data_IF_291542289853
#
_entry.id   IF_291542289853
#
_cell.length_a   1.000
_cell.length_b   1.000
_cell.length_c   1.000
_cell.angle_alpha   90.00
_cell.angle_beta   90.00
_cell.angle_gamma   90.00
#
_symmetry.space_group_name_H-M   'P 1'
#
loop_
_entity.id
_entity.type
_entity.pdbx_description
1 polymer ?
#
# COMPACT_ATOMS: atom_id res chain seq x y z
N UNK A 1 -62.08 24.18 73.17
CA UNK A 1 -60.21 25.06 72.44
C UNK A 1 -59.61 24.33 72.71
N UNK A 2 -58.98 23.38 71.68
CA UNK A 2 -57.59 22.36 71.95
C UNK A 2 -57.30 22.78 70.58
N UNK A 3 -56.27 22.84 70.24
CA UNK A 3 -55.35 22.93 69.09
C UNK A 3 -54.11 21.71 69.25
N UNK A 4 -54.32 20.66 68.37
CA UNK A 4 -52.99 19.88 68.31
C UNK A 4 -52.76 20.05 67.02
N UNK A 5 -51.28 20.01 67.61
CA UNK A 5 -50.29 19.97 66.03
C UNK A 5 -49.52 18.60 65.69
N UNK A 6 -49.98 18.59 64.41
CA UNK A 6 -49.36 17.15 63.95
C UNK A 6 -47.95 17.16 63.21
N UNK A 7 -46.75 16.89 63.98
CA UNK A 7 -45.59 16.79 63.33
C UNK A 7 -45.62 16.03 62.25
N UNK A 8 -45.61 16.12 60.64
CA UNK A 8 -45.40 15.29 59.95
C UNK A 8 -43.48 15.28 59.45
N UNK A 9 -43.34 14.13 59.68
CA UNK A 9 -42.34 13.38 58.96
C UNK A 9 -41.56 13.17 57.20
N UNK A 10 -41.11 13.78 56.66
CA UNK A 10 -40.59 14.31 55.69
C UNK A 10 -39.65 12.94 55.33
N UNK A 11 -40.23 11.70 54.83
CA UNK A 11 -38.97 11.41 54.21
C UNK A 11 -38.64 11.28 52.84
N UNK A 12 -37.57 11.64 52.99
CA UNK A 12 -36.52 11.84 51.51
C UNK A 12 -36.15 10.87 51.11
N UNK A 13 -36.48 10.35 49.91
CA UNK A 13 -36.16 9.08 48.82
C UNK A 13 -35.15 9.81 47.91
N UNK A 14 -33.80 9.38 48.14
CA UNK A 14 -32.32 10.09 47.35
C UNK A 14 -32.43 9.09 46.65
N UNK A 15 -32.99 9.29 45.44
CA UNK A 15 -32.74 8.59 44.07
C UNK A 15 -31.23 9.28 43.57
N UNK A 16 -30.58 8.06 43.98
CA UNK A 16 -29.06 7.95 43.44
C UNK A 16 -29.31 7.34 41.91
N UNK A 17 -28.93 8.23 41.09
CA UNK A 17 -29.01 7.88 39.70
C UNK A 17 -27.07 7.25 39.09
N UNK A 18 -27.06 5.86 39.51
CA UNK A 18 -26.15 5.42 38.50
C UNK A 18 -25.91 5.91 37.64
N UNK A 19 -25.57 6.26 36.70
CA UNK A 19 -24.79 6.35 35.56
C UNK A 19 -24.27 5.12 34.61
N UNK A 20 -24.72 3.90 34.49
CA UNK A 20 -24.35 2.49 34.15
C UNK A 20 -23.15 3.57 32.57
N UNK A 21 -21.81 4.04 32.96
CA UNK A 21 -20.79 3.82 31.99
C UNK A 21 -20.93 2.53 31.45
N UNK A 22 -21.08 2.43 29.98
CA UNK A 22 -20.84 1.16 28.96
C UNK A 22 -19.43 1.46 29.06
N UNK A 23 -18.91 -0.49 29.57
CA UNK A 23 -17.72 0.30 29.45
C UNK A 23 -17.10 0.37 27.94
N UNK A 24 -16.03 1.22 27.44
CA UNK A 24 -15.31 1.52 26.61
C UNK A 24 -15.46 0.16 25.92
N UNK A 25 -15.98 0.37 24.68
CA UNK A 25 -15.88 -1.00 23.20
C UNK A 25 -14.82 -1.30 22.96
N UNK A 26 -13.89 -2.15 23.31
CA UNK A 26 -12.34 -2.50 22.54
C UNK A 26 -12.41 -2.30 21.36
N UNK A 27 -11.87 -1.45 20.81
CA UNK A 27 -11.88 -1.10 19.40
C UNK A 27 -10.92 -2.54 18.81
N UNK A 28 -11.72 -3.06 17.92
CA UNK A 28 -11.33 -4.56 17.28
C UNK A 28 -9.83 -4.33 17.21
N UNK A 29 -8.88 -4.67 17.53
CA UNK A 29 -7.41 -4.58 16.86
C UNK A 29 -7.33 -4.71 15.30
N UNK A 30 -6.62 -3.75 14.87
CA UNK A 30 -6.37 -4.03 13.74
C UNK A 30 -5.55 -5.06 13.14
N UNK A 31 -6.09 -5.54 11.90
CA UNK A 31 -4.98 -7.01 11.13
C UNK A 31 -4.28 -6.56 11.11
N UNK A 32 -3.51 -5.57 10.73
CA UNK A 32 -1.90 -4.78 10.65
C UNK A 32 -1.38 -4.97 11.48
N UNK A 33 -1.89 -5.07 13.19
CA UNK A 33 -1.41 -4.58 14.08
C UNK A 33 -0.38 -5.73 14.57
N UNK A 34 1.32 -5.07 14.80
CA UNK A 34 2.06 -6.18 15.21
C UNK A 34 2.56 -6.35 13.94
N UNK A 35 2.44 -6.44 12.68
CA UNK A 35 2.53 -6.79 10.89
C UNK A 35 3.91 -5.55 10.95
N UNK A 36 5.23 -6.57 10.64
CA UNK A 36 6.41 -5.74 9.68
C UNK A 36 5.77 -5.46 8.38
N UNK A 37 5.67 -4.76 7.46
CA UNK A 37 4.82 -4.65 6.00
C UNK A 37 6.46 -3.43 5.24
N UNK A 38 6.43 -4.21 4.24
CA UNK A 38 8.11 -2.89 3.61
C UNK A 38 7.07 -2.77 2.71
N UNK A 39 7.70 -1.23 1.90
CA UNK A 39 6.64 -0.04 1.38
C UNK A 39 8.11 0.43 0.49
N UNK A 40 8.04 -0.53 -0.79
CA UNK A 40 8.83 0.05 -1.81
C UNK A 40 8.48 1.38 -3.15
N UNK A 41 8.41 2.24 -2.75
CA UNK A 41 8.16 3.20 -3.35
C UNK A 41 8.86 2.98 -4.77
N UNK A 42 8.40 2.57 -6.04
CA UNK A 42 9.44 2.82 -7.26
C UNK A 42 10.12 3.62 -7.74
N UNK A 43 11.03 3.48 -8.43
CA UNK A 43 12.30 4.84 -8.92
C UNK A 43 12.55 5.34 -7.95
N UNK A 44 13.35 6.12 -8.44
CA UNK A 44 14.34 7.64 -7.70
C UNK A 44 14.42 8.76 -8.13
N UNK A 45 14.34 9.99 -7.71
CA UNK A 45 14.18 11.26 -8.42
C UNK A 45 15.33 11.70 -8.71
N UNK A 46 16.61 11.03 -8.60
CA UNK A 46 18.04 11.16 -9.42
C UNK A 46 18.41 10.20 -10.07
N UNK A 47 17.58 9.22 -10.70
CA UNK A 47 17.82 8.13 -11.87
C UNK A 47 17.96 8.72 -13.07
N UNK A 48 17.59 9.43 -13.23
CA UNK A 48 17.77 10.86 -14.99
C UNK A 48 19.30 11.01 -15.29
N UNK A 49 19.69 11.61 -13.35
CA UNK A 49 20.78 12.03 -13.75
C UNK A 49 22.14 10.69 -13.75
N UNK A 50 22.04 9.77 -13.35
CA UNK A 50 22.58 8.75 -13.33
C UNK A 50 22.69 7.97 -14.15
N UNK A 51 22.27 8.00 -15.73
CA UNK A 51 22.34 6.42 -16.73
C UNK A 51 23.18 5.36 -16.40
N UNK A 52 24.49 5.45 -16.19
CA UNK A 52 25.22 4.98 -15.93
C UNK A 52 25.40 4.14 -14.64
N UNK A 53 25.02 4.07 -13.55
CA UNK A 53 24.69 3.92 -12.29
C UNK A 53 23.33 2.86 -12.38
N UNK A 54 22.14 3.44 -13.10
CA UNK A 54 20.88 2.47 -13.28
C UNK A 54 20.93 1.40 -14.10
N UNK A 55 21.47 1.67 -15.27
CA UNK A 55 22.04 0.62 -16.42
C UNK A 55 22.69 -0.34 -16.49
N UNK A 56 23.27 -0.35 -14.85
CA UNK A 56 23.90 -1.81 -14.41
C UNK A 56 23.01 -2.73 -14.52
N UNK A 57 23.69 -4.24 -15.09
CA UNK A 57 23.00 -5.17 -15.38
C UNK A 57 23.12 -5.70 -14.05
N UNK A 58 21.70 -6.29 -13.64
CA UNK A 58 21.96 -6.70 -11.97
C UNK A 58 20.83 -8.21 -12.57
N UNK A 59 21.45 -9.30 -12.17
CA UNK A 59 20.68 -10.58 -11.97
C UNK A 59 19.30 -10.47 -11.65
N UNK A 60 18.27 -11.20 -12.30
CA UNK A 60 16.53 -10.91 -11.68
C UNK A 60 16.26 -12.60 -11.65
N UNK A 61 16.95 -13.40 -11.39
CA UNK A 61 16.35 -14.35 -10.87
C UNK A 61 16.60 -15.61 -12.10
N UNK A 62 15.84 -15.16 -13.41
CA UNK A 62 15.60 -15.76 -14.89
C UNK A 62 16.22 -15.25 -15.82
N UNK A 63 17.14 -13.68 -15.42
CA UNK A 63 17.54 -13.29 -16.80
C UNK A 63 18.55 -11.95 -16.23
N UNK A 64 19.02 -11.28 -16.74
CA UNK A 64 19.27 -10.09 -16.28
C UNK A 64 18.44 -8.20 -16.24
N UNK A 65 18.57 -7.59 -15.91
CA UNK A 65 17.89 -6.52 -16.21
C UNK A 65 18.58 -5.06 -15.76
N UNK A 66 18.55 -4.17 -15.90
CA UNK A 66 18.98 -2.81 -15.41
C UNK A 66 18.86 -2.86 -14.07
N UNK A 67 19.31 -1.53 -13.38
CA UNK A 67 19.54 -1.99 -11.59
C UNK A 67 18.25 -1.31 -11.61
N UNK A 68 17.89 -0.32 -11.70
CA UNK A 68 16.86 0.65 -12.18
C UNK A 68 16.19 1.31 -13.42
N UNK A 69 15.27 1.93 -13.26
CA UNK A 69 14.67 2.89 -14.21
C UNK A 69 14.05 4.15 -13.97
N UNK A 70 14.17 5.01 -15.12
CA UNK A 70 13.64 6.56 -14.23
C UNK A 70 12.20 6.29 -13.91
N UNK A 71 11.59 5.65 -14.70
CA UNK A 71 9.83 5.61 -14.53
C UNK A 71 9.66 6.37 -15.90
N UNK A 72 8.01 6.75 -15.43
CA UNK A 72 7.17 7.04 -16.18
C UNK A 72 7.24 8.75 -15.96
N UNK A 73 6.23 9.78 -16.91
CA UNK A 73 6.03 11.09 -16.74
C UNK A 73 4.55 11.71 -17.11
N UNK A 74 3.77 11.98 -16.38
CA UNK A 74 2.64 12.67 -17.06
C UNK A 74 2.82 13.62 -17.97
N UNK A 75 2.00 14.07 -18.82
CA UNK A 75 1.83 15.36 -20.15
C UNK A 75 1.80 16.56 -19.40
N UNK A 76 1.80 17.15 -18.24
CA UNK A 76 2.20 17.83 -16.92
C UNK A 76 3.18 18.06 -16.42
N UNK A 77 4.33 16.74 -16.55
CA UNK A 77 5.71 16.88 -16.30
C UNK A 77 5.60 16.22 -14.68
N UNK A 78 4.21 15.90 -14.31
CA UNK A 78 3.95 14.60 -12.80
C UNK A 78 5.11 13.52 -13.13
N UNK A 79 6.08 13.30 -12.03
CA UNK A 79 6.98 12.33 -12.73
C UNK A 79 6.38 11.11 -11.53
N UNK A 80 6.76 10.06 -11.86
CA UNK A 80 6.00 8.49 -11.48
C UNK A 80 7.02 9.02 -9.84
N UNK A 81 8.23 8.83 -10.32
CA UNK A 81 9.15 8.46 -9.09
C UNK A 81 8.96 9.47 -7.53
N UNK A 82 8.08 10.78 -8.14
CA UNK A 82 7.03 11.91 -7.14
C UNK A 82 6.23 11.43 -6.41
N UNK A 83 5.25 10.86 -7.49
CA UNK A 83 4.04 9.98 -7.57
C UNK A 83 4.58 8.72 -6.56
N UNK A 84 4.95 7.70 -6.58
CA UNK A 84 5.29 6.84 -5.71
C UNK A 84 5.51 7.06 -4.20
N UNK A 85 6.65 7.88 -4.28
CA UNK A 85 7.19 8.56 -3.23
C UNK A 85 5.73 8.94 -2.21
N UNK A 86 5.12 9.83 -2.83
CA UNK A 86 3.61 10.46 -2.01
C UNK A 86 2.91 9.55 -1.46
N UNK A 87 2.49 8.34 -2.28
CA UNK A 87 1.61 7.30 -2.03
C UNK A 87 2.38 6.43 -1.04
N UNK A 88 3.40 6.37 -1.18
CA UNK A 88 4.48 4.93 -0.21
C UNK A 88 4.24 5.91 1.17
N UNK A 89 4.36 7.52 1.12
CA UNK A 89 4.63 8.10 2.73
C UNK A 89 2.84 8.31 3.30
N UNK A 90 2.21 8.52 2.57
CA UNK A 90 0.88 7.83 2.71
C UNK A 90 0.34 7.07 3.21
N UNK A 91 0.69 6.00 2.36
CA UNK A 91 0.54 4.27 3.29
C UNK A 91 0.63 4.18 4.27
N UNK A 92 2.55 4.27 4.70
CA UNK A 92 3.41 3.83 5.80
C UNK A 92 2.31 4.64 7.02
N UNK A 93 1.84 5.81 6.56
CA UNK A 93 1.11 6.67 7.70
C UNK A 93 0.03 5.99 8.34
N UNK A 94 -0.91 5.59 7.32
CA UNK A 94 -2.22 4.65 7.33
C UNK A 94 -1.57 3.35 8.53
N UNK A 95 -0.71 2.48 7.53
CA UNK A 95 -0.53 0.99 8.01
C UNK A 95 0.08 1.41 9.72
N UNK A 96 1.31 2.48 9.88
CA UNK A 96 1.69 2.67 11.26
C UNK A 96 0.47 2.83 12.08
N UNK A 97 -0.58 3.97 11.75
CA UNK A 97 -1.45 4.66 12.28
C UNK A 97 -2.70 3.40 13.03
N UNK A 98 -2.42 2.06 12.16
CA UNK A 98 -3.28 1.12 12.42
C UNK A 98 -2.25 0.20 13.38
N UNK A 99 -1.12 0.54 13.50
CA UNK A 99 -0.11 -0.25 14.83
C UNK A 99 1.48 -1.61 13.98
N UNK A 100 1.11 -1.32 12.17
CA UNK A 100 2.15 -2.15 11.48
C UNK A 100 3.44 -1.53 11.80
N UNK A 101 4.39 -1.79 12.03
CA UNK A 101 5.71 -1.70 11.67
C UNK A 101 6.23 -1.26 10.23
N UNK A 102 6.61 0.03 9.35
CA UNK A 102 6.63 -0.40 8.13
C UNK A 102 8.46 0.00 7.92
N UNK A 103 8.44 -0.56 7.30
CA UNK A 103 10.01 -0.23 6.66
C UNK A 103 9.80 0.26 4.93
N UNK A 104 11.08 0.82 4.71
CA UNK A 104 11.01 1.89 3.12
C UNK A 104 11.80 0.69 2.49
N UNK A 105 11.90 0.92 1.12
CA UNK A 105 13.26 0.26 0.05
C UNK A 105 14.32 1.58 0.51
N UNK A 106 13.58 2.50 0.74
CA UNK A 106 14.58 4.53 0.14
C UNK A 106 13.84 4.80 1.30
N UNK A 107 14.98 5.61 1.55
CA UNK A 107 15.03 7.09 2.71
C UNK A 107 14.40 8.56 2.00
N UNK A 108 14.56 8.82 0.53
CA UNK A 108 14.06 10.17 -0.02
C UNK A 108 14.09 9.74 -1.41
N UNK A 109 12.97 11.01 -1.65
CA UNK A 109 13.22 11.18 -3.38
C UNK A 109 14.15 12.11 -3.91
N UNK A 110 15.42 11.70 -3.87
CA UNK A 110 16.80 12.70 -3.80
C UNK A 110 17.31 11.43 -4.17
N UNK A 111 18.79 11.55 -5.04
CA UNK A 111 19.58 11.01 -5.96
C UNK A 111 19.08 9.07 -6.45
N UNK A 112 20.20 8.72 -6.28
CA UNK A 112 19.97 7.27 -7.00
C UNK A 112 19.34 6.64 -5.44
N UNK A 113 18.48 5.66 -6.15
CA UNK A 113 17.55 4.73 -5.06
C UNK A 113 18.81 3.15 -5.17
N UNK A 114 18.39 2.67 -4.44
CA UNK A 114 18.66 1.20 -4.28
C UNK A 114 18.29 0.16 -5.74
N UNK A 115 19.15 -0.74 -6.27
CA UNK A 115 18.96 -1.67 -7.35
C UNK A 115 17.51 -2.01 -7.01
N UNK A 116 16.74 -2.85 -8.02
CA UNK A 116 15.89 -3.66 -7.48
C UNK A 116 16.34 -5.19 -7.00
N UNK A 117 17.23 -5.50 -6.76
CA UNK A 117 17.80 -6.78 -6.15
C UNK A 117 17.88 -6.30 -4.30
N UNK A 118 18.68 -4.98 -4.29
CA UNK A 118 18.55 -4.42 -2.75
C UNK A 118 17.36 -3.89 -2.37
N UNK A 119 16.20 -3.43 -3.33
CA UNK A 119 15.11 -3.33 -3.10
C UNK A 119 14.55 -4.69 -2.20
N UNK A 120 14.00 -6.27 -3.78
CA UNK A 120 13.61 -7.12 -3.21
C UNK A 120 14.59 -7.66 -2.19
N UNK A 121 15.88 -7.58 -1.43
CA UNK A 121 15.97 -8.16 -0.53
C UNK A 121 15.61 -7.53 0.76
N UNK A 122 14.76 -6.66 0.72
CA UNK A 122 14.51 -5.41 2.14
C UNK A 122 13.46 -6.79 3.03
N UNK A 123 12.86 -7.15 2.49
CA UNK A 123 11.87 -7.59 3.13
C UNK A 123 12.36 -9.24 4.06
N UNK A 124 13.25 -9.37 3.23
CA UNK A 124 13.66 -10.73 3.94
C UNK A 124 15.00 -10.05 4.86
N UNK A 125 15.89 -9.21 4.58
CA UNK A 125 16.53 -8.91 5.41
C UNK A 125 16.10 -7.93 6.94
N UNK A 126 14.77 -7.90 7.00
CA UNK A 126 13.94 -6.77 8.13
C UNK A 126 12.70 -8.19 8.37
N UNK A 127 12.97 -9.06 7.87
CA UNK A 127 11.58 -10.33 8.88
C UNK A 127 10.56 -10.09 8.57
N UNK A 128 10.02 -9.39 7.08
CA UNK A 128 8.92 -8.90 7.10
C UNK A 128 7.81 -9.69 6.46
N UNK A 129 6.86 -9.41 7.18
CA UNK A 129 5.33 -10.47 6.96
C UNK A 129 4.95 -10.36 5.24
N UNK A 130 4.96 -9.11 4.61
CA UNK A 130 4.46 -8.73 3.29
C UNK A 130 5.63 -7.67 2.52
N UNK A 131 5.13 -7.66 1.41
CA UNK A 131 5.62 -6.33 0.43
C UNK A 131 4.90 -5.77 -0.20
N UNK A 132 4.56 -4.44 -0.91
CA UNK A 132 4.02 -3.78 -1.49
C UNK A 132 5.02 -3.16 -2.33
N UNK A 133 5.14 -2.60 -3.49
CA UNK A 133 5.93 -1.95 -4.61
C UNK A 133 4.96 -1.58 -5.25
N UNK A 134 4.88 0.29 -4.76
CA UNK A 134 3.89 0.98 -5.73
C UNK A 134 4.68 1.72 -6.93
N UNK A 135 3.76 1.82 -7.68
CA UNK A 135 3.95 2.44 -9.08
C UNK A 135 3.39 3.05 -9.82
N UNK A 136 3.01 3.32 -11.16
CA UNK A 136 2.24 4.34 -11.94
C UNK A 136 2.99 3.83 -13.57
N UNK A 137 2.01 3.40 -13.98
CA UNK A 137 2.71 3.18 -15.56
C UNK A 137 2.54 3.61 -16.83
N UNK A 138 3.29 3.49 -17.29
CA UNK A 138 3.19 4.18 -18.86
C UNK A 138 2.85 3.60 -19.89
N UNK A 139 1.66 2.98 -19.67
CA UNK A 139 0.80 2.55 -20.86
C UNK A 139 0.62 3.44 -21.84
N UNK A 140 -0.42 3.01 -22.86
CA UNK A 140 -0.73 3.58 -24.49
C UNK A 140 -1.95 4.25 -23.85
N UNK A 141 -1.69 5.92 -23.89
CA UNK A 141 -2.47 6.57 -23.75
C UNK A 141 -4.09 6.79 -23.82
N UNK A 142 -4.30 5.81 -24.58
CA UNK A 142 -5.80 5.31 -25.06
C UNK A 142 -5.87 4.62 -23.94
N UNK A 143 -5.30 3.56 -23.47
CA UNK A 143 -5.96 3.06 -21.99
C UNK A 143 -5.56 3.31 -20.97
N UNK A 144 -6.27 2.74 -19.55
CA UNK A 144 -6.76 3.36 -18.47
C UNK A 144 -6.92 2.29 -17.78
N UNK A 145 -6.30 2.50 -16.23
CA UNK A 145 -7.22 1.97 -15.15
C UNK A 145 -5.69 1.56 -14.86
N UNK A 146 -5.97 0.41 -13.43
CA UNK A 146 -4.92 -0.17 -12.71
C UNK A 146 -4.81 -1.49 -12.90
N UNK A 147 -3.66 -1.97 -12.43
CA UNK A 147 -3.67 -3.63 -12.42
C UNK A 147 -2.50 -3.40 -10.89
N UNK A 148 -2.76 -4.71 -10.61
CA UNK A 148 -1.44 -5.92 -10.04
C UNK A 148 -0.96 -6.37 -10.21
N UNK A 149 0.09 -6.72 -10.14
CA UNK A 149 1.03 -7.51 -10.57
C UNK A 149 1.58 -8.53 -9.42
N UNK A 150 1.22 -9.52 -9.83
CA UNK A 150 2.01 -10.83 -8.93
C UNK A 150 3.14 -11.57 -9.62
N UNK A 151 3.87 -12.58 -8.95
CA UNK A 151 4.81 -13.19 -9.39
C UNK A 151 3.89 -14.90 -9.79
N UNK A 152 4.48 -15.08 -11.13
CA UNK A 152 5.07 -16.27 -11.72
C UNK A 152 6.17 -17.24 -10.70
N UNK A 153 6.14 -18.52 -10.31
CA UNK A 153 6.94 -19.19 -9.63
C UNK A 153 8.59 -19.47 -10.35
N UNK A 154 9.52 -18.62 -10.35
CA UNK A 154 11.19 -18.46 -10.55
C UNK A 154 12.22 -18.37 -9.26
N UNK A 155 12.54 -20.40 -9.95
CA UNK A 155 14.08 -20.73 -8.74
C UNK A 155 13.10 -20.51 -7.60
N UNK A 156 13.81 -18.86 -6.72
CA UNK A 156 13.74 -19.78 -5.09
C UNK A 156 12.12 -18.56 -4.63
N UNK A 157 11.40 -18.06 -5.32
CA UNK A 157 10.30 -17.50 -4.94
C UNK A 157 9.25 -18.26 -4.87
N UNK A 158 9.65 -19.24 -5.20
CA UNK A 158 8.23 -20.19 -5.40
C UNK A 158 7.62 -20.80 -4.23
N UNK A 159 8.28 -20.40 -3.03
CA UNK A 159 7.66 -20.38 -1.66
C UNK A 159 6.75 -19.23 -1.25
N UNK A 160 6.80 -18.02 -1.80
CA UNK A 160 6.19 -16.98 -1.74
C UNK A 160 4.94 -16.63 -2.38
N UNK A 161 4.89 -17.72 -3.82
CA UNK A 161 4.15 -17.02 -4.80
C UNK A 161 2.10 -17.30 -4.61
N UNK A 162 2.31 -18.29 -3.58
CA UNK A 162 0.44 -18.40 -3.30
C UNK A 162 0.01 -17.15 -2.29
N UNK A 163 1.34 -16.71 -1.56
CA UNK A 163 0.94 -15.57 -0.46
C UNK A 163 1.09 -14.16 -1.40
N UNK A 164 1.84 -13.86 -2.25
CA UNK A 164 2.07 -12.80 -2.75
C UNK A 164 0.32 -12.45 -3.99
N UNK A 165 0.10 -13.95 -4.43
CA UNK A 165 -1.17 -13.73 -5.36
C UNK A 165 -1.86 -13.45 -4.47
N UNK A 166 -2.09 -14.07 -3.17
CA UNK A 166 -3.41 -14.32 -2.24
C UNK A 166 -3.35 -12.31 -1.72
N UNK A 167 -2.01 -11.68 -1.50
CA UNK A 167 -2.19 -10.10 -1.07
C UNK A 167 -2.22 -9.84 -2.20
N UNK A 168 -2.08 -9.67 -3.84
CA UNK A 168 -2.60 -8.67 -4.80
C UNK A 168 -3.69 -9.19 -4.88
N UNK A 169 -4.90 -10.27 -4.49
CA UNK A 169 -6.01 -10.21 -5.02
C UNK A 169 -6.61 -9.37 -3.82
N UNK A 170 -5.96 -9.15 -2.68
CA UNK A 170 -6.69 -8.45 -1.58
C UNK A 170 -6.97 -6.73 -1.92
N UNK A 171 -5.15 -6.42 -2.40
CA UNK A 171 -5.23 -5.13 -2.78
C UNK A 171 -6.09 -4.62 -3.79
N UNK A 172 -6.10 -5.82 -4.64
CA UNK A 172 -6.63 -5.70 -6.31
C UNK A 172 -8.26 -4.97 -5.94
N UNK A 173 -9.08 -6.18 -4.99
CA UNK A 173 -9.92 -5.60 -4.78
C UNK A 173 -10.59 -4.68 -3.54
N UNK A 174 -9.65 -4.04 -2.62
CA UNK A 174 -9.77 -2.78 -1.52
C UNK A 174 -9.17 -1.67 -2.59
N UNK A 175 -8.25 -1.55 -3.38
CA UNK A 175 -8.40 -0.70 -4.42
C UNK A 175 -9.21 -0.45 -5.55
N UNK A 176 -10.32 -1.29 -5.71
CA UNK A 176 -11.00 -1.18 -6.82
C UNK A 176 -12.59 -0.59 -6.23
N UNK A 177 -12.85 -0.75 -4.72
CA UNK A 177 -13.77 -0.49 -4.21
C UNK A 177 -13.35 0.83 -3.40
N UNK A 178 -12.31 0.89 -3.03
CA UNK A 178 -11.86 2.20 -2.40
C UNK A 178 -11.64 3.44 -3.48
N UNK A 179 -11.05 3.82 -4.38
CA UNK A 179 -10.52 4.18 -5.59
C UNK A 179 -11.93 4.58 -6.45
N UNK A 180 -12.71 3.60 -6.92
CA UNK A 180 -13.21 3.76 -8.44
C UNK A 180 -12.69 3.77 -9.44
N UNK A 181 -11.54 3.39 -9.52
CA UNK A 181 -10.50 2.90 -10.95
C UNK A 181 -10.84 1.81 -11.47
N UNK A 182 -10.97 1.91 -12.68
CA UNK A 182 -11.31 0.54 -13.47
C UNK A 182 -10.14 -0.28 -13.17
N UNK A 183 -10.37 -1.70 -13.37
CA UNK A 183 -8.88 -2.50 -14.04
C UNK A 183 -8.42 -1.70 -15.04
N UNK A 184 -6.92 -2.12 -15.39
CA UNK A 184 -6.51 -1.60 -16.44
C UNK A 184 -7.00 -2.23 -17.88
N UNK A 185 -7.15 -1.43 -19.23
CA UNK A 185 -7.96 -2.08 -19.94
C UNK A 185 -6.73 -2.08 -21.27
N UNK A 186 -5.68 -2.72 -21.14
CA UNK A 186 -4.99 -2.65 -21.98
C UNK A 186 -3.57 -3.88 -21.62
N UNK A 187 -3.29 -4.19 -20.19
CA UNK A 187 -2.78 -5.18 -19.27
C UNK A 187 -3.23 -6.01 -18.44
N UNK A 188 -3.05 -7.34 -18.31
CA UNK A 188 -3.63 -7.87 -17.35
C UNK A 188 -4.75 -8.53 -17.61
N UNK A 189 -5.22 -9.60 -16.73
CA UNK A 189 -6.80 -10.00 -16.36
C UNK A 189 -7.56 -9.23 -15.29
N UNK A 190 -8.76 -8.91 -15.47
CA UNK A 190 -9.45 -9.02 -14.39
C UNK A 190 -8.39 -7.90 -13.39
N UNK A 191 -7.82 -6.98 -13.89
CA UNK A 191 -6.66 -6.11 -13.31
C UNK A 191 -5.59 -6.81 -12.24
N UNK A 192 -5.36 -7.94 -12.64
CA UNK A 192 -4.08 -8.95 -11.86
C UNK A 192 -3.23 -9.50 -13.53
N UNK A 193 -1.64 -9.14 -13.79
CA UNK A 193 -0.94 -8.68 -14.64
C UNK A 193 -0.07 -10.31 -13.88
N UNK A 194 0.35 -11.23 -14.53
CA UNK A 194 1.34 -12.52 -13.49
C UNK A 194 2.56 -12.39 -14.44
N UNK A 195 3.81 -12.13 -13.94
CA UNK A 195 4.74 -11.93 -14.91
C UNK A 195 6.04 -12.43 -13.96
N UNK A 196 6.79 -13.10 -14.54
CA UNK A 196 7.99 -14.06 -14.42
C UNK A 196 9.70 -12.71 -14.52
N UNK A 197 9.47 -11.84 -14.91
CA UNK A 197 10.07 -11.11 -15.56
C UNK A 197 10.91 -9.83 -14.50
N UNK A 198 10.16 -9.74 -13.36
CA UNK A 198 10.19 -8.62 -12.07
C UNK A 198 11.46 -8.82 -11.04
N UNK A 199 12.66 -8.27 -11.05
CA UNK A 199 13.24 -8.27 -9.93
C UNK A 199 12.85 -8.48 -9.23
N UNK A 200 12.21 -7.72 -8.67
CA UNK A 200 11.51 -6.98 -6.92
C UNK A 200 10.89 -7.92 -6.85
N UNK A 201 9.96 -9.09 -7.39
CA UNK A 201 9.14 -10.39 -6.82
C UNK A 201 10.00 -11.32 -7.64
N UNK A 202 11.03 -11.88 -8.65
CA UNK A 202 11.56 -13.03 -8.25
C UNK A 202 12.65 -13.16 -7.39
N UNK A 203 13.29 -12.02 -6.89
CA UNK A 203 14.08 -12.07 -6.24
C UNK A 203 13.48 -11.91 -4.13
N UNK A 204 12.17 -11.99 -4.39
CA UNK A 204 11.52 -12.04 -3.31
C UNK A 204 11.41 -13.11 -2.32
N UNK A 205 11.85 -12.67 -0.95
CA UNK A 205 11.78 -13.67 -0.05
C UNK A 205 10.65 -13.63 0.89
N UNK A 206 9.66 -12.82 1.36
CA UNK A 206 8.24 -12.50 1.55
C UNK A 206 7.37 -12.93 0.50
N UNK A 207 5.78 -12.79 0.86
CA UNK A 207 4.66 -12.04 -0.32
C UNK A 207 5.11 -10.47 -0.30
N UNK A 208 5.23 -10.66 -1.45
CA UNK A 208 5.13 -9.70 -2.82
C UNK A 208 4.32 -9.72 -4.19
N UNK A 209 3.45 -7.88 -3.72
CA UNK A 209 3.05 -7.46 -4.95
C UNK A 209 3.39 -6.37 -5.46
N UNK A 210 3.40 -5.96 -6.92
CA UNK A 210 3.55 -4.73 -7.03
C UNK A 210 2.18 -4.23 -7.85
N UNK A 211 1.76 -2.45 -7.72
CA UNK A 211 0.24 -1.93 -7.97
C UNK A 211 1.24 -0.67 -8.91
N UNK A 212 0.31 -0.84 -10.18
CA UNK A 212 0.37 0.11 -11.08
C UNK A 212 -0.96 1.13 -10.55
N UNK A 213 -0.98 2.00 -10.22
CA UNK A 213 -2.05 2.45 -9.35
C UNK A 213 -2.92 3.26 -10.57
N UNK A 214 -2.72 3.14 -11.99
CA UNK A 214 -3.20 3.75 -12.88
C UNK A 214 -2.26 4.08 -13.90
N UNK A 215 -2.40 4.56 -14.93
CA UNK A 215 -1.90 5.00 -16.22
C UNK A 215 -1.74 6.59 -16.40
N UNK A 216 -0.44 6.82 -16.37
CA UNK A 216 0.08 8.15 -16.03
C UNK A 216 -0.18 9.22 -17.24
N UNK A 217 0.18 8.30 -18.38
CA UNK A 217 0.02 8.47 -19.92
C UNK A 217 -1.28 8.67 -20.37
N UNK A 218 -2.70 8.45 -19.61
CA UNK A 218 -4.11 8.35 -19.88
C UNK A 218 -3.99 9.70 -19.20
N UNK A 219 -5.33 10.92 -19.94
CA UNK A 219 -5.18 12.21 -19.43
C UNK A 219 -5.89 12.21 -18.16
N UNK A 220 -7.33 11.08 -17.85
CA UNK A 220 -8.20 10.68 -17.07
C UNK A 220 -7.22 10.34 -15.57
N UNK A 221 -6.47 9.28 -15.70
CA UNK A 221 -5.99 8.71 -14.50
C UNK A 221 -4.75 9.65 -14.30
N UNK A 222 -4.05 10.46 -15.36
CA UNK A 222 -3.08 11.36 -14.95
C UNK A 222 -3.48 12.62 -13.84
N UNK A 223 -4.81 12.82 -14.06
CA UNK A 223 -5.47 13.97 -13.24
C UNK A 223 -5.75 13.38 -12.10
N UNK A 224 -6.31 12.37 -11.56
CA UNK A 224 -6.32 11.27 -10.35
C UNK A 224 -5.10 11.19 -10.23
N UNK A 225 -4.34 10.73 -10.62
CA UNK A 225 -2.90 10.45 -9.99
C UNK A 225 -2.28 11.96 -9.53
N UNK A 226 -2.64 13.18 -10.16
CA UNK A 226 -1.92 13.83 -9.85
C UNK A 226 -2.42 15.49 -8.49
N UNK A 227 -3.89 14.43 -7.97
CA UNK A 227 -5.20 14.83 -7.26
C UNK A 227 -4.22 14.42 -5.81
N UNK A 228 -3.96 15.23 -5.09
CA UNK A 228 -3.22 14.60 -3.56
C UNK A 228 -4.41 14.19 -2.65
N UNK A 229 -5.17 14.61 -2.89
CA UNK A 229 -6.85 13.63 -1.88
C UNK A 229 -7.23 12.26 -2.76
N UNK A 230 -6.94 12.09 -4.04
CA UNK A 230 -7.19 10.76 -4.54
C UNK A 230 -5.53 9.84 -4.32
N UNK A 231 -4.61 10.57 -4.63
CA UNK A 231 -3.52 10.08 -3.87
C UNK A 231 -3.94 9.44 -2.21
N UNK A 232 -4.29 10.13 -1.09
CA UNK A 232 -4.60 9.62 0.04
C UNK A 232 -4.99 8.28 0.19
N UNK A 233 -6.79 8.31 -0.46
CA UNK A 233 -7.74 7.21 -0.93
C UNK A 233 -6.88 6.01 -1.88
N UNK A 234 -6.36 6.75 -2.83
CA UNK A 234 -5.10 5.37 -2.93
C UNK A 234 -4.40 4.86 -2.04
N UNK A 235 -3.96 5.13 -1.22
CA UNK A 235 -2.81 4.75 0.15
C UNK A 235 -3.72 4.06 1.01
N UNK A 236 -5.16 4.66 1.26
CA UNK A 236 -6.00 3.89 2.03
C UNK A 236 -6.66 2.29 1.77
N UNK A 237 -7.33 2.69 0.32
CA UNK A 237 -7.15 1.80 0.06
C UNK A 237 -5.79 0.12 0.00
N UNK A 238 -5.05 0.39 -0.30
CA UNK A 238 -4.01 -0.37 -0.47
C UNK A 238 -3.56 -1.25 1.11
N UNK A 239 -4.20 0.01 2.36
CA UNK A 239 -3.44 -0.48 3.53
C UNK A 239 -4.73 -1.04 3.76
N UNK A 240 -6.09 -0.89 3.39
CA UNK A 240 -7.29 -1.77 3.60
C UNK A 240 -6.95 -3.44 2.96
N UNK A 241 -6.42 -3.60 1.56
CA UNK A 241 -5.81 -4.65 0.88
C UNK A 241 -5.11 -5.34 2.06
N UNK A 242 -4.33 -4.98 2.49
CA UNK A 242 -3.55 -5.54 4.04
C UNK A 242 -4.17 -5.98 5.08
N UNK A 243 -5.28 -5.33 5.80
CA UNK A 243 -5.94 -5.77 6.45
C UNK A 243 -7.12 -6.89 5.83
N UNK A 244 -6.91 -7.19 4.70
CA UNK A 244 -7.85 -8.52 4.36
C UNK A 244 -6.86 -9.28 4.09
N UNK A 245 -5.89 -8.83 3.40
CA UNK A 245 -4.58 -10.63 3.55
C UNK A 245 -4.98 -10.51 4.88
N UNK A 246 -4.00 -9.95 5.98
CA UNK A 246 -3.90 -10.56 7.09
C UNK A 246 -5.30 -11.06 8.08
N UNK A 247 -6.05 -10.07 8.06
CA UNK A 247 -7.62 -10.72 8.55
C UNK A 247 -8.52 -12.16 8.66
N UNK A 248 -7.28 -12.91 7.08
CA UNK A 248 -8.31 -14.21 6.71
C UNK A 248 -7.80 -15.19 7.08
#
# INVERSE_FOLDING_TARGET
>A
AGVVLGVGLLVGCGGGGGGDEAPPTASAESSVDGKVIVVDPGHNGGNADHPEEINKQVSVGNGRKACDTTGTTTADGYTEHAFTWDVANRLAKVLRDKGAEVEFTRESDDGVGPCITERAATGGRVGADAAVSVHGDGGPGSGRGFHVIVPVAVGENAGIVDGSVRLGQAIREAYRAGTGMPYSTYIGEDGLDRRDDLGGLNLAKVPTTFIECGNMSNPEDAAKMSDPSFRQRMADSIAQGFEIYFGR
#
